data_IF_282620023217
#
_entry.id   IF_282620023217
#
_cell.length_a   1.000
_cell.length_b   1.000
_cell.length_c   1.000
_cell.angle_alpha   90.00
_cell.angle_beta   90.00
_cell.angle_gamma   90.00
#
_symmetry.space_group_name_H-M   'P 1'
#
loop_
_entity.id
_entity.type
_entity.pdbx_description
1 polymer ?
#
# COMPACT_ATOMS: atom_id res chain seq x y z
N UNK A 1 26.43 -45.17 -13.10
CA UNK A 1 25.71 -45.02 -14.34
C UNK A 1 24.43 -44.32 -13.92
N UNK A 2 24.15 -43.13 -14.23
CA UNK A 2 23.01 -42.43 -14.09
C UNK A 2 21.91 -42.57 -12.90
N UNK A 3 21.57 -41.64 -11.88
CA UNK A 3 21.03 -40.04 -12.26
C UNK A 3 19.51 -40.45 -12.27
N UNK A 4 18.65 -40.07 -11.54
CA UNK A 4 17.53 -39.75 -11.86
C UNK A 4 16.56 -39.92 -10.31
N UNK A 5 15.27 -38.82 -9.59
CA UNK A 5 15.11 -37.29 -9.53
C UNK A 5 15.01 -37.20 -8.31
N UNK A 6 15.60 -35.90 -8.28
CA UNK A 6 14.88 -35.40 -6.79
C UNK A 6 14.09 -34.02 -7.30
N UNK A 7 12.72 -34.29 -8.21
CA UNK A 7 11.68 -33.55 -8.57
C UNK A 7 10.77 -34.42 -8.15
N UNK A 8 9.36 -34.22 -7.73
CA UNK A 8 8.43 -34.16 -8.20
C UNK A 8 7.72 -33.45 -6.28
N UNK A 9 8.02 -32.33 -5.74
CA UNK A 9 7.04 -31.57 -4.98
C UNK A 9 5.69 -30.97 -6.05
N UNK A 10 4.62 -31.74 -5.48
CA UNK A 10 3.72 -31.64 -5.61
C UNK A 10 3.18 -30.76 -6.19
N UNK A 11 2.91 -29.63 -7.63
CA UNK A 11 2.58 -28.50 -8.10
C UNK A 11 1.05 -28.54 -8.12
N UNK A 12 0.30 -29.79 -7.65
CA UNK A 12 -1.12 -29.52 -7.25
C UNK A 12 -1.17 -28.98 -5.90
N UNK A 13 -0.64 -28.66 -5.20
CA UNK A 13 -0.82 -28.23 -3.66
C UNK A 13 -0.99 -26.57 -3.63
N UNK A 14 -0.22 -25.33 -4.83
CA UNK A 14 -0.12 -24.52 -4.14
C UNK A 14 -1.03 -23.61 -5.48
N UNK A 15 -2.17 -24.50 -5.93
CA UNK A 15 -3.33 -23.43 -6.65
C UNK A 15 -4.54 -23.48 -6.38
N UNK A 16 -5.13 -24.04 -5.15
CA UNK A 16 -6.51 -23.87 -4.71
C UNK A 16 -6.39 -22.45 -3.71
N UNK A 17 -5.33 -21.98 -2.86
CA UNK A 17 -5.70 -21.13 -2.16
C UNK A 17 -5.62 -19.33 -3.15
N UNK A 18 -4.92 -19.80 -4.09
CA UNK A 18 -4.62 -18.60 -4.78
C UNK A 18 -6.26 -18.26 -5.60
N UNK A 19 -6.88 -19.43 -5.81
CA UNK A 19 -8.18 -19.17 -6.90
C UNK A 19 -9.25 -18.34 -6.07
N UNK A 20 -9.04 -18.44 -4.55
CA UNK A 20 -10.39 -18.12 -3.88
C UNK A 20 -10.08 -16.81 -3.91
N UNK A 21 -8.85 -16.11 -3.51
CA UNK A 21 -7.93 -14.98 -3.53
C UNK A 21 -8.65 -14.21 -4.92
N UNK A 22 -8.67 -14.57 -5.89
CA UNK A 22 -9.10 -13.94 -7.01
C UNK A 22 -10.63 -13.19 -7.62
N UNK A 23 -11.25 -14.34 -6.76
CA UNK A 23 -13.01 -14.43 -6.73
C UNK A 23 -13.61 -13.52 -5.91
N UNK A 24 -12.72 -12.94 -4.61
CA UNK A 24 -13.44 -12.53 -4.05
C UNK A 24 -13.32 -10.95 -3.50
N UNK A 25 -12.53 -10.25 -4.53
CA UNK A 25 -12.14 -8.47 -4.58
C UNK A 25 -13.31 -8.25 -5.64
N UNK A 26 -14.59 -7.82 -5.07
CA UNK A 26 -15.23 -6.88 -5.31
C UNK A 26 -15.01 -5.48 -5.95
N UNK A 27 -14.98 -5.31 -7.46
CA UNK A 27 -14.41 -4.56 -8.29
C UNK A 27 -15.13 -2.72 -7.32
N UNK A 28 -16.47 -2.82 -7.02
CA UNK A 28 -17.14 -2.09 -6.07
C UNK A 28 -16.45 -1.83 -4.81
N UNK A 29 -15.64 -2.53 -4.48
CA UNK A 29 -14.94 -2.49 -3.40
C UNK A 29 -13.76 -1.84 -2.92
N UNK A 30 -13.66 -2.18 -3.96
CA UNK A 30 -11.94 -1.20 -4.07
C UNK A 30 -12.20 0.39 -4.63
N UNK A 31 -13.26 0.55 -5.65
CA UNK A 31 -13.66 1.96 -5.75
C UNK A 31 -14.28 2.82 -4.45
N UNK A 32 -14.94 2.05 -3.64
CA UNK A 32 -15.35 2.71 -1.84
C UNK A 32 -14.10 2.78 -1.71
N UNK A 33 -12.94 1.80 -1.70
CA UNK A 33 -11.98 1.79 -0.81
C UNK A 33 -10.97 2.81 -1.36
N UNK A 34 -10.72 3.00 -3.01
CA UNK A 34 -10.13 4.39 -3.53
C UNK A 34 -10.81 5.41 -2.86
N UNK A 35 -12.39 5.91 -2.99
CA UNK A 35 -12.79 7.24 -3.18
C UNK A 35 -12.70 7.20 -1.15
N UNK A 36 -12.58 6.51 -0.25
CA UNK A 36 -12.56 6.82 0.94
C UNK A 36 -10.83 6.99 1.23
N UNK A 37 -9.76 6.53 0.78
CA UNK A 37 -8.38 7.16 0.62
C UNK A 37 -8.60 8.78 0.72
N UNK A 38 -8.95 8.58 -1.07
CA UNK A 38 -9.21 9.81 -1.41
C UNK A 38 -9.79 11.34 -0.80
N UNK A 39 -10.54 10.82 -0.18
CA UNK A 39 -11.47 11.94 0.69
C UNK A 39 -10.95 12.16 2.30
N UNK A 40 -10.15 11.30 2.69
CA UNK A 40 -9.39 11.40 4.15
C UNK A 40 -8.03 11.91 4.02
N UNK A 41 -7.12 12.03 2.93
CA UNK A 41 -5.96 12.62 2.85
C UNK A 41 -6.15 14.20 3.10
N UNK A 42 -5.07 14.81 3.54
CA UNK A 42 -4.96 15.67 4.35
C UNK A 42 -3.80 15.99 4.54
N UNK A 43 -3.43 17.60 4.66
CA UNK A 43 -2.01 17.94 5.71
C UNK A 43 -1.98 16.91 6.99
N UNK A 44 -3.04 16.89 7.70
CA UNK A 44 -2.73 16.13 8.83
C UNK A 44 -2.60 14.59 8.59
N UNK A 45 -2.44 14.03 7.58
CA UNK A 45 -2.34 12.30 7.15
C UNK A 45 -0.98 12.65 6.66
N UNK A 46 -0.27 14.02 5.90
CA UNK A 46 0.85 13.79 5.24
C UNK A 46 1.87 13.93 5.76
N UNK A 47 2.70 12.72 5.37
CA UNK A 47 3.94 12.90 6.09
C UNK A 47 4.65 14.73 6.39
N UNK A 48 5.17 14.54 7.39
CA UNK A 48 5.45 15.87 7.33
C UNK A 48 6.76 16.31 6.79
N UNK A 49 7.82 15.49 5.99
CA UNK A 49 8.52 15.70 5.33
C UNK A 49 8.14 16.21 3.80
N UNK A 50 7.03 16.07 3.36
CA UNK A 50 6.26 16.56 2.14
C UNK A 50 5.26 17.73 2.44
N UNK A 51 5.27 18.20 3.35
CA UNK A 51 4.77 19.26 3.83
C UNK A 51 5.33 20.39 2.90
N UNK A 52 4.73 21.81 2.65
CA UNK A 52 3.05 21.47 2.86
C UNK A 52 2.51 21.03 1.65
N UNK A 53 1.40 20.30 2.32
CA UNK A 53 0.47 19.93 1.16
C UNK A 53 -0.69 20.22 1.00
N UNK A 54 -0.70 20.22 -0.68
CA UNK A 54 -1.40 20.98 -1.94
C UNK A 54 -2.41 20.16 -1.96
N UNK A 55 -4.14 20.37 -2.41
CA UNK A 55 -5.28 19.68 -2.68
C UNK A 55 -4.86 19.77 -4.33
N UNK A 56 -4.21 20.14 -4.72
CA UNK A 56 -3.57 20.05 -6.72
C UNK A 56 -3.03 18.39 -6.47
N UNK A 57 -2.19 17.78 -5.64
CA UNK A 57 -1.15 16.72 -5.61
C UNK A 57 -1.47 16.29 -4.22
N UNK A 58 -2.96 15.55 -3.99
CA UNK A 58 -3.53 15.24 -2.95
C UNK A 58 -2.59 13.78 -1.97
N UNK A 59 -1.75 13.39 -3.29
CA UNK A 59 -1.30 12.12 -3.11
C UNK A 59 0.24 12.25 -2.30
N UNK A 60 0.48 13.44 -2.49
CA UNK A 60 1.91 13.46 -1.99
C UNK A 60 2.46 13.59 -0.55
N UNK A 61 3.20 12.55 0.19
CA UNK A 61 3.30 12.39 1.41
C UNK A 61 2.18 11.48 1.78
N UNK A 62 1.58 10.54 1.18
CA UNK A 62 0.35 9.79 1.61
C UNK A 62 0.86 8.16 1.38
N UNK A 63 2.02 8.18 0.92
CA UNK A 63 2.00 6.57 0.13
C UNK A 63 2.35 5.68 1.47
N UNK A 64 3.30 6.02 2.07
CA UNK A 64 3.61 4.94 3.68
C UNK A 64 2.66 5.17 4.57
N UNK A 65 1.40 5.52 4.59
CA UNK A 65 0.46 5.43 5.36
C UNK A 65 -0.85 4.77 4.64
N UNK A 66 -0.82 5.28 3.36
CA UNK A 66 -1.92 4.48 2.61
C UNK A 66 -1.93 3.25 2.23
N UNK A 67 -0.32 2.48 1.79
CA UNK A 67 -0.01 1.02 1.96
C UNK A 67 -0.45 0.23 3.09
N UNK A 68 0.11 1.40 3.97
CA UNK A 68 -0.21 0.48 5.17
C UNK A 68 -1.68 0.23 6.11
N UNK A 69 -2.51 0.96 6.32
CA UNK A 69 -3.47 0.87 5.99
C UNK A 69 -4.44 0.41 4.97
N UNK A 70 -3.95 0.43 3.95
CA UNK A 70 -4.76 -0.88 2.97
C UNK A 70 -4.38 -2.20 3.10
N UNK A 71 -2.85 -2.34 3.35
CA UNK A 71 -2.62 -3.87 3.52
C UNK A 71 -3.74 -3.93 4.99
N UNK A 72 -4.00 -3.25 5.96
CA UNK A 72 -4.82 -3.82 6.75
C UNK A 72 -6.24 -3.93 6.71
N UNK A 73 -6.70 -3.62 5.54
CA UNK A 73 -8.43 -3.65 4.84
C UNK A 73 -8.28 -5.30 4.72
N UNK A 74 -7.25 -5.13 3.57
CA UNK A 74 -7.33 -6.05 2.20
C UNK A 74 -6.28 -6.98 2.18
N UNK A 75 -4.97 -6.61 3.23
CA UNK A 75 -3.83 -8.05 3.09
C UNK A 75 -3.03 -7.61 2.49
N UNK A 76 -2.46 -8.53 1.60
CA UNK A 76 -1.01 -8.58 0.71
C UNK A 76 0.22 -8.21 1.68
N UNK A 77 1.36 -8.25 0.54
CA UNK A 77 2.46 -7.23 0.63
C UNK A 77 2.63 -6.24 0.81
N UNK A 78 3.82 -5.60 1.52
CA UNK A 78 4.07 -4.41 1.02
C UNK A 78 5.14 -4.06 0.32
N UNK A 79 4.99 -3.24 -1.02
CA UNK A 79 6.53 -3.26 -1.49
C UNK A 79 7.22 -1.45 -1.28
N UNK A 80 8.35 -1.95 -1.61
CA UNK A 80 8.93 -0.28 -1.01
C UNK A 80 10.02 -0.50 -2.40
N UNK A 81 10.23 1.09 -3.00
CA UNK A 81 11.34 1.07 -4.09
C UNK A 81 11.57 2.47 -3.98
N UNK A 82 13.24 2.77 -4.22
CA UNK A 82 13.77 3.87 -4.14
C UNK A 82 13.10 4.81 -5.32
N UNK A 83 12.58 6.29 -4.71
CA UNK A 83 12.68 7.37 -5.67
C UNK A 83 13.65 7.85 -7.00
N UNK A 84 14.03 8.15 -7.68
CA UNK A 84 15.19 8.68 -8.07
C UNK A 84 14.78 9.41 -9.37
N UNK A 85 15.59 10.98 -9.43
CA UNK A 85 15.13 11.78 -10.54
C UNK A 85 15.71 11.54 -11.10
N UNK A 86 15.63 11.82 -12.91
CA UNK A 86 16.75 11.91 -14.22
C UNK A 86 17.73 12.15 -14.10
N UNK A 87 18.22 13.20 -12.91
CA UNK A 87 19.64 13.18 -12.75
C UNK A 87 20.57 11.81 -11.65
N UNK A 88 19.75 10.81 -11.65
CA UNK A 88 19.76 10.11 -10.56
C UNK A 88 20.24 10.27 -9.00
N UNK A 89 19.86 11.72 -8.71
CA UNK A 89 19.70 11.65 -7.25
C UNK A 89 18.27 11.38 -6.36
N UNK A 90 18.79 10.55 -5.34
CA UNK A 90 17.51 9.87 -4.23
C UNK A 90 16.21 10.95 -3.56
N UNK A 91 14.71 10.65 -4.47
CA UNK A 91 14.02 11.74 -4.26
C UNK A 91 13.08 11.16 -2.93
N UNK A 92 13.14 9.80 -2.49
CA UNK A 92 12.75 9.16 -1.08
C UNK A 92 12.49 7.83 -1.50
N UNK A 93 11.50 7.01 -0.84
CA UNK A 93 11.23 5.88 -1.11
C UNK A 93 9.69 5.91 -1.27
N UNK A 94 9.17 5.08 -2.03
CA UNK A 94 7.31 4.97 -2.42
C UNK A 94 7.00 3.46 -1.97
N UNK A 95 5.97 3.33 -1.19
CA UNK A 95 5.40 1.93 -0.74
C UNK A 95 3.75 2.06 -1.37
N UNK A 96 3.87 1.03 -1.65
CA UNK A 96 2.76 0.37 -2.22
C UNK A 96 2.02 -1.08 -1.92
N UNK A 97 0.84 -1.59 -2.53
CA UNK A 97 0.59 -3.27 -2.10
C UNK A 97 0.85 -4.11 -3.58
N UNK A 98 0.69 -5.49 -2.98
CA UNK A 98 0.82 -6.90 -3.94
C UNK A 98 -0.36 -7.66 -2.99
N UNK A 99 -1.14 -7.66 -3.53
CA UNK A 99 -2.14 -9.06 -3.28
C UNK A 99 -1.89 -10.25 -3.77
N UNK A 100 -2.16 -11.55 -3.54
CA UNK A 100 -2.20 -12.56 -3.71
C UNK A 100 -2.35 -12.70 -4.86
N UNK A 101 -1.76 -13.67 -5.85
CA UNK A 101 -1.87 -13.44 -7.08
C UNK A 101 -0.96 -12.47 -8.30
N UNK A 102 -0.19 -11.47 -7.62
CA UNK A 102 1.05 -10.85 -8.24
C UNK A 102 0.10 -9.35 -8.69
N UNK A 103 -1.52 -9.03 -8.22
CA UNK A 103 -2.14 -7.81 -8.90
C UNK A 103 -1.61 -6.73 -7.23
N UNK A 104 -1.03 -5.64 -8.05
CA UNK A 104 -0.01 -4.84 -7.65
C UNK A 104 -1.07 -3.23 -7.41
N UNK A 105 -1.53 -3.02 -6.34
CA UNK A 105 -2.55 -1.62 -6.03
C UNK A 105 -1.58 -0.86 -5.18
N UNK A 106 -1.14 0.71 -6.00
CA UNK A 106 -0.92 2.04 -5.40
C UNK A 106 -1.96 3.09 -5.96
N UNK A 107 -2.37 3.37 -4.81
CA UNK A 107 -3.28 4.45 -4.59
C UNK A 107 -2.95 6.07 -4.78
N UNK A 108 -1.77 5.87 -4.60
CA UNK A 108 -0.67 6.92 -5.06
C UNK A 108 0.74 7.24 -5.66
N UNK A 109 0.28 6.81 -6.65
CA UNK A 109 0.86 6.39 -7.87
C UNK A 109 0.75 7.74 -8.68
N UNK A 110 0.11 8.46 -8.42
CA UNK A 110 -0.16 10.00 -9.11
C UNK A 110 0.76 11.12 -8.51
N UNK A 111 0.92 10.43 -7.04
CA UNK A 111 1.83 11.93 -6.65
C UNK A 111 3.32 12.26 -7.58
N UNK A 112 3.65 11.27 -8.13
CA UNK A 112 4.91 11.67 -9.01
C UNK A 112 5.13 12.42 -10.21
N UNK A 113 5.67 13.19 -10.18
CA UNK A 113 6.18 13.98 -11.52
C UNK A 113 6.83 12.83 -12.20
N UNK A 114 6.67 13.88 -13.87
CA UNK A 114 7.64 12.94 -15.22
C UNK A 114 9.06 12.57 -14.88
N UNK A 115 9.88 13.62 -13.83
CA UNK A 115 10.64 13.42 -13.37
C UNK A 115 11.51 12.78 -12.55
N UNK A 116 10.48 12.21 -11.81
CA UNK A 116 10.43 10.96 -10.67
C UNK A 116 9.97 9.57 -10.79
N UNK A 117 11.16 8.74 -10.68
CA UNK A 117 11.42 7.79 -11.42
C UNK A 117 11.38 6.95 -10.44
N UNK A 118 9.98 5.47 -10.13
CA UNK A 118 10.13 4.54 -8.68
C UNK A 118 10.92 3.48 -9.64
N UNK A 119 12.02 2.89 -8.84
CA UNK A 119 12.85 1.65 -9.25
C UNK A 119 12.21 0.56 -8.87
N UNK A 120 12.64 -0.85 -9.58
CA UNK A 120 12.29 -1.81 -9.18
C UNK A 120 12.30 -2.12 -7.40
N UNK A 121 10.70 -2.56 -7.15
CA UNK A 121 10.72 -2.63 -5.71
C UNK A 121 11.58 -4.01 -4.44
N UNK A 122 11.46 -3.53 -3.87
CA UNK A 122 11.62 -5.20 -3.13
C UNK A 122 10.23 -5.47 -1.84
N UNK A 123 10.28 -6.33 -1.52
CA UNK A 123 9.18 -6.80 -0.63
C UNK A 123 9.54 -6.34 0.98
N UNK A 124 8.79 -5.50 1.72
CA UNK A 124 8.89 -5.34 3.22
C UNK A 124 8.68 -6.39 3.95
N UNK A 125 9.18 -6.35 5.10
CA UNK A 125 9.16 -7.84 6.14
C UNK A 125 7.75 -7.21 7.09
N UNK A 126 7.04 -7.25 6.88
CA UNK A 126 5.78 -7.54 7.55
C UNK A 126 6.49 -6.82 9.14
N UNK A 127 6.14 -5.34 9.65
CA UNK A 127 6.99 -4.91 11.26
C UNK A 127 5.46 -3.77 11.55
N UNK A 128 6.26 -3.25 12.92
CA UNK A 128 4.55 -2.20 13.07
C UNK A 128 5.39 -0.83 12.42
N UNK A 129 4.60 0.07 12.25
CA UNK A 129 5.16 1.67 11.98
C UNK A 129 6.20 2.46 12.98
N UNK A 130 7.46 2.41 12.00
CA UNK A 130 7.94 3.44 12.84
C UNK A 130 8.19 4.75 12.85
N UNK A 131 7.25 5.24 11.90
CA UNK A 131 7.49 6.35 11.47
C UNK A 131 5.75 7.03 10.87
N UNK A 132 5.24 8.00 10.61
CA UNK A 132 3.88 8.65 10.60
C UNK A 132 2.81 8.25 11.34
N UNK A 133 3.35 7.35 12.98
CA UNK A 133 2.23 6.61 13.47
C UNK A 133 0.97 7.29 13.50
N UNK A 134 1.22 8.68 14.01
CA UNK A 134 -0.43 9.14 14.16
C UNK A 134 -1.36 9.65 13.00
N UNK A 135 -0.11 9.88 11.66
CA UNK A 135 -1.14 9.92 10.63
C UNK A 135 -1.55 9.18 10.16
N UNK A 136 -0.88 7.81 10.05
CA UNK A 136 -1.20 6.70 10.26
C UNK A 136 -2.45 6.39 11.18
N UNK A 137 -2.66 6.60 12.05
CA UNK A 137 -3.87 6.17 13.18
C UNK A 137 -5.30 6.83 12.43
N UNK A 138 -4.72 8.37 12.18
CA UNK A 138 -5.67 9.32 11.92
C UNK A 138 -6.39 8.96 10.31
N UNK A 139 -5.63 8.53 9.29
CA UNK A 139 -6.29 8.34 8.32
C UNK A 139 -6.66 6.84 8.37
N UNK A 140 -6.69 5.67 8.66
CA UNK A 140 -7.12 4.43 9.27
C UNK A 140 -8.89 5.08 9.99
N UNK A 141 -8.56 6.02 10.79
CA UNK A 141 -9.96 6.41 11.40
C UNK A 141 -10.99 7.25 10.42
N UNK A 142 -10.38 7.57 9.58
CA UNK A 142 -11.40 8.71 8.60
C UNK A 142 -11.68 7.49 7.44
N UNK A 143 -10.85 6.33 7.02
CA UNK A 143 -11.37 5.73 5.95
C UNK A 143 -12.07 4.64 6.53
N UNK A 144 -11.78 4.09 7.66
CA UNK A 144 -13.13 3.65 8.57
C UNK A 144 -14.47 3.66 8.55
N UNK A 145 -14.36 5.16 9.13
CA UNK A 145 -15.63 5.68 8.83
C UNK A 145 -16.51 6.09 7.52
N UNK A 146 -15.52 6.18 6.76
CA UNK A 146 -16.21 6.60 5.43
C UNK A 146 -17.10 4.51 4.70
N UNK A 147 -16.48 3.70 5.27
CA UNK A 147 -16.29 2.34 5.12
C UNK A 147 -17.53 2.01 5.79
N UNK A 148 -17.46 2.53 6.92
CA UNK A 148 -19.09 1.91 7.75
C UNK A 148 -18.02 1.05 8.42
N UNK A 149 -17.03 0.95 8.51
CA UNK A 149 -16.20 -0.49 9.41
C UNK A 149 -16.01 0.47 10.97
N UNK A 150 -15.82 -0.62 12.08
CA UNK A 150 -15.50 0.05 13.61
C UNK A 150 -14.69 1.01 13.67
N UNK A 151 -14.49 2.09 13.79
CA UNK A 151 -13.17 2.46 13.60
C UNK A 151 -12.48 2.31 15.29
N UNK A 152 -11.13 2.55 15.60
CA UNK A 152 -10.36 2.52 16.91
C UNK A 152 -11.05 3.61 18.03
N UNK A 153 -11.54 3.02 19.07
CA UNK A 153 -11.75 3.56 20.05
C UNK A 153 -10.59 4.85 20.13
N UNK A 154 -10.54 5.90 19.98
CA UNK A 154 -9.80 7.14 20.47
C UNK A 154 -10.00 7.63 21.75
N UNK A 155 -9.22 6.99 22.57
CA UNK A 155 -8.87 7.44 23.96
C UNK A 155 -8.58 8.75 23.39
N UNK A 156 -9.32 9.68 23.79
CA UNK A 156 -8.68 11.31 23.80
C UNK A 156 -8.34 10.99 25.31
N UNK A 157 -7.05 11.03 25.80
CA UNK A 157 -6.46 11.37 27.08
C UNK A 157 -5.72 13.47 26.91
#
# INVERSE_FOLDING_TARGET
MLLTSLAEIDQAALAETDRVALAEFDPALLTDIDRAFRASWSAETCDPVDLPWAATNPARGQCGVTALVLRELIGGELLCAVVLRRDGSQQGMHLWNRLPGGVEIDLTREQFTVDEIVQEPAVLPPGPLRRCVQQAALLRHRVRGMLGLPTDEVAYA
#
